data_IF_718092219600
#
_entry.id   IF_718092219600
#
_cell.length_a   1.000
_cell.length_b   1.000
_cell.length_c   1.000
_cell.angle_alpha   90.00
_cell.angle_beta   90.00
_cell.angle_gamma   90.00
#
_symmetry.space_group_name_H-M   'P 1'
#
loop_
_entity.id
_entity.type
_entity.pdbx_description
1 polymer ?
#
# COMPACT_ATOMS: atom_id res chain seq x y z
N UNK A 1 -18.04 10.30 5.31
CA UNK A 1 -17.27 9.52 5.52
C UNK A 1 -16.49 8.36 6.11
N UNK A 2 -17.61 7.97 6.62
CA UNK A 2 -16.81 6.37 7.87
C UNK A 2 -16.08 5.90 7.45
N UNK A 3 -15.12 5.72 7.76
CA UNK A 3 -13.74 5.00 7.51
C UNK A 3 -13.96 3.93 8.71
N UNK A 4 -13.69 2.72 8.61
CA UNK A 4 -13.38 1.23 10.06
C UNK A 4 -11.91 2.00 10.06
N UNK A 5 -11.56 1.72 11.33
CA UNK A 5 -10.62 1.49 12.42
C UNK A 5 -10.52 0.39 13.02
N UNK A 6 -8.77 -0.10 13.08
CA UNK A 6 -8.95 -0.89 13.93
C UNK A 6 -8.03 -1.04 15.24
N UNK A 7 -7.59 -0.48 16.31
CA UNK A 7 -6.43 -0.72 16.98
C UNK A 7 -5.71 -1.42 18.03
N UNK A 8 -4.67 -2.37 17.81
CA UNK A 8 -4.09 -3.06 18.33
C UNK A 8 -2.56 -2.15 19.22
N UNK A 9 -2.18 -3.07 20.67
CA UNK A 9 -0.89 -2.56 20.93
C UNK A 9 -0.63 -1.66 21.50
N UNK A 10 0.16 -1.71 21.95
CA UNK A 10 0.75 -0.45 22.82
C UNK A 10 2.37 0.80 22.40
N UNK A 11 2.08 1.02 22.52
CA UNK A 11 3.73 2.22 22.19
C UNK A 11 3.37 3.71 21.42
N UNK A 12 4.17 3.87 20.19
CA UNK A 12 4.06 4.95 19.04
C UNK A 12 2.53 4.36 18.18
N UNK A 13 2.41 5.23 17.88
CA UNK A 13 1.46 5.49 16.66
C UNK A 13 2.13 4.86 15.00
N UNK A 14 1.48 3.43 15.26
CA UNK A 14 1.53 3.08 13.31
C UNK A 14 0.40 3.05 12.53
N UNK A 15 0.33 3.57 11.69
CA UNK A 15 -1.02 3.70 10.48
C UNK A 15 -0.54 2.52 9.75
N UNK A 16 -1.48 2.01 9.27
CA UNK A 16 -1.31 0.71 8.30
C UNK A 16 -2.41 0.40 7.36
N UNK A 17 -1.87 1.07 5.92
CA UNK A 17 -2.86 1.10 5.08
C UNK A 17 -2.75 -0.11 3.63
N UNK A 18 -3.82 -0.43 3.74
CA UNK A 18 -3.90 -1.65 2.53
C UNK A 18 -3.80 -1.71 1.25
N UNK A 19 -3.64 -2.52 0.88
CA UNK A 19 -3.50 -2.40 -1.01
C UNK A 19 -4.85 -2.58 -1.33
N UNK A 20 -4.66 -2.00 -3.38
CA UNK A 20 -6.22 -2.18 -3.90
C UNK A 20 -6.43 -3.11 -3.55
N UNK A 21 -8.05 -3.29 -3.84
CA UNK A 21 -9.04 -4.22 -3.93
C UNK A 21 -9.19 -5.41 -2.64
N UNK A 22 -8.03 -4.95 -1.27
CA UNK A 22 -8.16 -5.33 -0.22
C UNK A 22 -8.59 -4.39 1.05
N UNK A 23 -8.27 -5.07 2.17
CA UNK A 23 -8.77 -4.32 3.16
C UNK A 23 -8.12 -4.65 4.49
N UNK A 24 -7.93 -3.77 5.69
CA UNK A 24 -7.14 -3.87 7.28
C UNK A 24 -6.97 -5.64 7.43
N UNK A 25 -7.75 -6.29 7.01
CA UNK A 25 -7.45 -8.09 7.63
C UNK A 25 -6.41 -8.39 7.07
N UNK A 26 -5.91 -7.91 6.03
CA UNK A 26 -4.71 -8.75 5.21
C UNK A 26 -3.18 -8.51 6.17
N UNK A 27 -3.60 -7.36 7.45
CA UNK A 27 -2.05 -7.36 8.54
C UNK A 27 -2.66 -8.14 9.50
N UNK A 28 -3.35 -8.99 9.78
CA UNK A 28 -4.19 -9.68 11.03
C UNK A 28 -2.99 -10.73 11.57
N UNK A 29 -2.16 -11.31 10.40
CA UNK A 29 -1.31 -12.42 11.16
C UNK A 29 -0.07 -11.49 11.25
N UNK A 30 -0.01 -9.93 10.59
CA UNK A 30 1.50 -9.26 10.52
C UNK A 30 1.67 -8.42 12.04
N UNK A 31 0.41 -7.69 11.97
CA UNK A 31 -0.19 -7.19 13.57
C UNK A 31 0.68 -7.62 14.90
N UNK A 32 0.54 -9.17 15.13
CA UNK A 32 1.14 -9.63 16.58
C UNK A 32 2.62 -9.69 16.68
N UNK A 33 3.16 -9.47 15.01
CA UNK A 33 4.94 -8.83 15.14
C UNK A 33 4.95 -7.32 15.91
N UNK A 34 4.09 -6.70 15.39
CA UNK A 34 4.53 -5.26 15.74
C UNK A 34 3.75 -4.32 16.36
N UNK A 35 3.18 -4.99 17.25
CA UNK A 35 1.87 -4.38 18.66
C UNK A 35 2.55 -4.68 19.61
N UNK A 36 3.66 -5.28 20.01
CA UNK A 36 4.66 -4.86 21.17
C UNK A 36 5.52 -4.05 20.99
N UNK A 37 6.05 -3.53 19.69
CA UNK A 37 6.73 -2.05 19.73
C UNK A 37 5.66 -0.97 19.16
N UNK A 38 4.54 -1.23 18.61
CA UNK A 38 3.72 -0.30 17.99
C UNK A 38 1.81 -0.19 18.59
N UNK A 39 1.48 0.69 18.89
CA UNK A 39 0.04 1.32 18.43
C UNK A 39 -0.49 1.40 17.31
N UNK A 40 -0.24 0.22 16.75
CA UNK A 40 -1.05 -0.23 15.24
C UNK A 40 -2.54 0.36 14.99
N UNK A 41 -3.02 1.16 14.30
CA UNK A 41 -4.17 1.58 13.58
C UNK A 41 -3.76 1.08 11.87
N UNK A 42 -4.99 0.24 12.05
CA UNK A 42 -5.23 -0.16 10.71
C UNK A 42 -6.51 0.45 9.95
N UNK A 43 -6.47 0.70 8.88
CA UNK A 43 -8.05 1.50 8.03
C UNK A 43 -8.05 1.11 7.52
N UNK A 44 -9.59 0.50 6.94
CA UNK A 44 -9.82 0.13 5.41
C UNK A 44 -10.10 1.34 4.96
N UNK A 45 -9.45 1.56 3.99
CA UNK A 45 -9.94 2.47 2.70
C UNK A 45 -11.18 2.91 2.32
N UNK A 46 -11.52 4.05 1.26
CA UNK A 46 -12.93 4.37 1.37
C UNK A 46 -13.54 2.83 0.57
N UNK A 47 -14.69 2.73 0.85
CA UNK A 47 -15.29 1.61 -0.04
C UNK A 47 -14.59 0.04 -0.02
N UNK A 48 -13.52 -0.10 0.93
CA UNK A 48 -13.47 -1.58 0.89
C UNK A 48 -13.46 -2.13 2.31
N UNK A 49 -13.49 -3.36 2.46
CA UNK A 49 -13.64 -3.78 3.45
C UNK A 49 -15.16 -2.97 4.90
N UNK A 50 -14.99 -2.83 5.74
CA UNK A 50 -15.98 -2.13 6.59
C UNK A 50 -16.36 -0.85 6.32
N UNK A 51 -15.39 -0.15 5.66
CA UNK A 51 -15.32 1.15 5.18
C UNK A 51 -16.52 1.49 3.90
N UNK A 52 -17.44 2.80 4.82
CA UNK A 52 -18.48 3.29 3.56
C UNK A 52 -17.73 3.71 2.10
N UNK A 53 -18.47 3.72 0.75
CA UNK A 53 -18.08 4.62 -0.11
C UNK A 53 -19.00 5.81 -0.17
N UNK A 54 -18.72 6.81 -0.42
CA UNK A 54 -19.36 8.28 -1.15
C UNK A 54 -18.67 8.90 -1.85
N UNK A 55 -18.52 8.04 -3.13
CA UNK A 55 -17.93 8.33 -4.14
C UNK A 55 -16.71 9.18 -4.14
N UNK A 56 -16.04 9.19 -3.21
CA UNK A 56 -14.27 9.55 -3.63
C UNK A 56 -13.53 9.21 -4.59
N UNK A 57 -13.29 9.69 -5.86
CA UNK A 57 -12.51 9.47 -6.81
C UNK A 57 -11.36 9.74 -6.93
N UNK A 58 -10.75 10.94 -5.87
CA UNK A 58 -9.13 11.30 -6.01
C UNK A 58 -7.94 10.63 -4.81
N UNK A 59 -7.38 10.85 -5.07
CA UNK A 59 -6.07 10.23 -4.16
C UNK A 59 -6.04 11.47 -2.86
N UNK A 60 -6.91 12.59 -2.87
CA UNK A 60 -6.60 13.55 -1.94
C UNK A 60 -7.69 13.65 -1.24
N UNK A 61 -8.99 12.88 -1.69
CA UNK A 61 -10.20 12.51 -1.00
C UNK A 61 -10.14 11.67 -0.01
N UNK A 62 -9.63 10.38 -0.49
CA UNK A 62 -8.94 9.52 0.36
C UNK A 62 -8.00 9.62 1.55
N UNK A 63 -7.03 10.68 1.21
CA UNK A 63 -6.10 11.14 2.25
C UNK A 63 -6.75 11.85 3.42
N UNK A 64 -7.58 12.73 3.41
CA UNK A 64 -8.56 13.62 3.66
C UNK A 64 -9.35 12.49 4.72
N UNK A 65 -10.03 11.48 4.14
CA UNK A 65 -10.62 10.73 5.23
C UNK A 65 -9.86 9.88 6.33
N UNK A 66 -8.73 9.00 5.62
CA UNK A 66 -7.51 8.48 6.47
C UNK A 66 -7.05 9.40 7.44
N UNK A 67 -6.85 10.89 7.24
CA UNK A 67 -6.31 11.92 8.20
C UNK A 67 -7.16 12.03 8.95
N UNK A 68 -8.61 11.80 9.01
CA UNK A 68 -9.60 12.58 9.77
C UNK A 68 -9.99 11.33 11.20
N UNK A 69 -9.55 10.18 10.66
CA UNK A 69 -9.88 8.41 11.71
C UNK A 69 -8.41 8.30 12.32
N UNK A 70 -7.25 8.74 11.72
CA UNK A 70 -6.30 8.05 12.54
C UNK A 70 -5.49 9.34 13.50
N UNK A 71 -4.52 9.13 14.19
CA UNK A 71 -4.22 9.54 15.21
C UNK A 71 -3.58 11.18 14.37
N UNK A 72 -3.03 12.54 15.21
CA UNK A 72 -2.52 12.92 14.98
C UNK A 72 -1.21 13.70 14.35
N UNK A 73 -0.68 12.39 14.85
CA UNK A 73 1.00 12.10 14.66
C UNK A 73 1.39 10.74 14.47
N UNK A 74 1.68 9.99 13.90
CA UNK A 74 2.21 8.66 13.87
C UNK A 74 3.60 8.36 12.55
N UNK A 75 3.58 7.37 12.84
CA UNK A 75 4.27 6.66 11.80
C UNK A 75 3.33 6.45 10.80
N UNK A 76 3.65 6.31 9.48
CA UNK A 76 2.89 5.37 8.50
C UNK A 76 3.56 4.39 7.58
N UNK A 77 2.53 3.20 7.72
CA UNK A 77 3.17 2.40 6.61
C UNK A 77 1.98 2.07 5.75
N UNK A 78 2.41 2.14 4.60
CA UNK A 78 0.91 1.70 3.28
C UNK A 78 1.89 0.62 1.92
N UNK A 79 1.24 -0.12 1.64
CA UNK A 79 1.48 -1.22 1.08
C UNK A 79 0.78 -0.87 -0.63
N UNK A 80 1.63 -1.27 -1.29
CA UNK A 80 0.87 -0.55 -2.68
C UNK A 80 -0.06 0.33 -2.66
N UNK A 81 -1.32 0.46 -3.53
CA UNK A 81 -2.31 1.84 -3.70
C UNK A 81 -2.07 2.79 -1.95
N UNK A 82 -2.18 1.70 -0.76
CA UNK A 82 -1.87 2.59 0.65
C UNK A 82 -0.71 3.14 0.51
N UNK A 83 0.34 2.77 0.30
CA UNK A 83 1.61 3.28 -0.25
C UNK A 83 1.50 4.59 -0.48
N UNK A 84 1.09 4.55 -1.76
CA UNK A 84 0.88 6.10 -2.34
C UNK A 84 -0.52 7.10 -1.36
N UNK A 85 -1.29 6.27 -1.07
CA UNK A 85 -1.64 7.82 0.11
C UNK A 85 -0.86 7.76 1.31
N UNK A 86 -0.46 7.14 1.42
CA UNK A 86 1.06 7.26 2.80
C UNK A 86 1.63 8.56 2.02
N UNK A 87 2.31 8.55 0.96
CA UNK A 87 3.06 9.38 -0.04
C UNK A 87 2.28 10.67 0.48
N UNK A 88 1.57 10.61 -0.31
CA UNK A 88 0.30 11.84 -0.12
C UNK A 88 0.51 12.44 0.71
N UNK A 89 0.04 11.64 1.76
CA UNK A 89 -0.06 12.02 3.15
C UNK A 89 0.70 12.44 4.37
N UNK A 90 2.26 12.13 3.59
CA UNK A 90 2.94 12.68 3.81
C UNK A 90 3.94 13.75 3.55
N UNK A 91 3.56 14.48 1.98
CA UNK A 91 3.25 15.41 1.28
C UNK A 91 2.79 16.68 2.02
N UNK A 92 1.61 16.24 1.76
CA UNK A 92 0.45 17.15 1.89
C UNK A 92 0.18 17.62 3.35
N UNK A 93 0.59 16.76 4.59
CA UNK A 93 0.74 17.36 5.89
C UNK A 93 1.82 16.41 6.73
N UNK A 94 2.17 16.92 6.31
CA UNK A 94 4.13 16.58 6.29
C UNK A 94 4.15 16.45 8.24
N UNK A 95 3.61 17.39 9.15
CA UNK A 95 3.40 17.29 10.51
C UNK A 95 2.76 16.13 11.38
N UNK A 96 2.19 15.12 10.47
CA UNK A 96 0.89 14.18 10.59
C UNK A 96 1.64 12.84 10.32
N UNK A 97 3.04 13.10 9.49
CA UNK A 97 3.31 11.68 9.24
C UNK A 97 5.18 11.98 10.31
N UNK A 98 5.94 11.33 10.83
CA UNK A 98 6.39 11.24 11.30
C UNK A 98 7.60 10.43 11.04
N UNK A 99 7.23 9.44 10.24
CA UNK A 99 8.07 8.30 9.25
C UNK A 99 7.06 7.57 8.20
N UNK A 100 7.73 7.97 7.33
CA UNK A 100 6.86 7.47 6.15
C UNK A 100 7.64 5.98 5.58
N UNK A 101 6.75 4.61 5.81
CA UNK A 101 6.93 3.20 5.33
C UNK A 101 6.42 3.00 4.08
N UNK A 102 6.90 2.59 2.99
CA UNK A 102 6.14 2.13 2.29
C UNK A 102 6.32 0.61 1.87
N UNK A 103 5.53 -0.25 1.45
CA UNK A 103 5.92 -2.31 0.53
C UNK A 103 5.26 -1.77 -0.60
N UNK A 104 5.92 -2.33 -1.62
CA UNK A 104 5.59 -2.35 -2.94
C UNK A 104 5.17 -1.71 -3.38
N UNK A 105 5.07 -0.19 -3.18
CA UNK A 105 4.55 1.10 -3.61
C UNK A 105 5.78 2.11 -4.15
N UNK A 106 4.69 3.15 -5.41
CA UNK A 106 5.51 4.12 -6.26
C UNK A 106 4.91 5.25 -5.91
N UNK A 107 5.49 6.50 -6.11
CA UNK A 107 4.71 7.23 -6.94
C UNK A 107 4.12 7.86 -7.67
N UNK A 108 4.56 6.91 -8.95
CA UNK A 108 3.69 6.64 -10.25
C UNK A 108 4.10 4.89 -10.61
N UNK A 109 2.88 4.25 -10.49
CA UNK A 109 2.69 3.33 -10.76
C UNK A 109 2.56 3.29 -12.57
N UNK A 110 2.49 3.83 -13.24
CA UNK A 110 2.59 3.34 -14.89
C UNK A 110 3.73 4.44 -15.36
N UNK A 111 4.05 3.58 -16.36
CA UNK A 111 5.63 4.52 -16.97
C UNK A 111 4.81 5.54 -17.70
N UNK A 112 6.08 6.78 -17.49
CA UNK A 112 5.69 7.60 -18.09
C UNK A 112 7.22 8.14 -18.56
N UNK A 113 7.52 9.18 -19.36
CA UNK A 113 8.76 10.05 -19.78
C UNK A 113 9.80 10.04 -18.74
N UNK A 114 11.09 9.39 -18.43
CA UNK A 114 11.77 9.80 -17.65
C UNK A 114 11.42 8.83 -16.45
N UNK A 115 10.47 7.32 -16.81
CA UNK A 115 9.75 6.83 -15.83
C UNK A 115 9.74 5.02 -16.62
N UNK A 116 10.12 4.17 -16.87
CA UNK A 116 10.22 2.91 -17.29
C UNK A 116 10.08 2.16 -16.50
N UNK A 117 10.70 1.87 -15.52
CA UNK A 117 10.90 0.79 -14.71
C UNK A 117 9.11 0.54 -14.54
N UNK A 118 8.40 1.25 -14.46
CA UNK A 118 6.60 0.98 -13.56
C UNK A 118 6.13 0.30 -14.69
N UNK A 119 4.82 0.15 -14.28
CA UNK A 119 4.36 -0.83 -14.95
C UNK A 119 3.82 0.08 -16.58
N UNK A 120 3.18 -1.17 -17.76
CA UNK A 120 2.44 -0.51 -18.81
C UNK A 120 1.20 -0.03 -18.40
N UNK A 121 1.35 1.14 -18.86
CA UNK A 121 -0.40 2.02 -18.69
C UNK A 121 -1.83 0.85 -19.48
N UNK A 122 -1.25 -0.05 -20.15
CA UNK A 122 -2.46 -0.81 -20.73
C UNK A 122 -2.86 -1.92 -19.49
N UNK A 123 -1.89 -2.51 -18.53
CA UNK A 123 -2.35 -2.93 -17.65
C UNK A 123 -3.30 -2.94 -17.08
N UNK A 124 -3.55 -1.58 -16.06
CA UNK A 124 -4.45 -1.01 -15.35
C UNK A 124 -5.76 -0.80 -16.35
N UNK A 125 -5.43 -0.24 -17.62
CA UNK A 125 -6.46 0.07 -18.49
C UNK A 125 -7.39 -1.58 -18.81
N UNK A 126 -6.49 -2.53 -19.25
CA UNK A 126 -7.09 -3.93 -18.82
C UNK A 126 -8.13 -4.21 -17.46
N UNK A 127 -7.24 -4.10 -16.59
CA UNK A 127 -8.04 -4.38 -15.36
C UNK A 127 -9.13 -3.53 -14.71
N UNK A 128 -9.55 -2.20 -15.80
CA UNK A 128 -10.58 -1.52 -15.53
C UNK A 128 -11.73 -1.56 -16.48
N UNK A 129 -11.27 -2.30 -17.69
CA UNK A 129 -12.36 -2.98 -18.71
C UNK A 129 -12.85 -4.24 -17.79
N UNK A 130 -12.27 -4.84 -17.43
CA UNK A 130 -12.17 -6.43 -16.80
C UNK A 130 -13.28 -6.20 -15.50
N UNK A 131 -13.32 -5.04 -14.70
CA UNK A 131 -13.51 -5.02 -13.65
C UNK A 131 -14.88 -4.63 -13.14
N UNK A 132 -15.56 -3.70 -14.62
CA UNK A 132 -16.82 -3.52 -15.26
C UNK A 132 -17.68 -4.80 -15.82
N UNK A 133 -16.93 -6.24 -16.31
CA UNK A 133 -17.51 -7.38 -16.70
C UNK A 133 -17.40 -8.22 -15.53
N UNK A 134 -16.52 -8.15 -14.68
CA UNK A 134 -16.46 -9.73 -13.55
C UNK A 134 -15.44 -9.20 -12.70
N UNK A 135 -15.72 -8.28 -11.74
CA UNK A 135 -15.02 -7.38 -10.81
C UNK A 135 -14.48 -9.03 -9.83
N UNK A 136 -15.21 -9.96 -9.59
CA UNK A 136 -14.42 -10.78 -8.56
C UNK A 136 -12.98 -11.64 -9.66
N UNK A 137 -13.58 -11.56 -10.61
CA UNK A 137 -12.94 -12.75 -11.59
C UNK A 137 -11.28 -11.72 -11.82
N UNK A 138 -11.47 -10.32 -11.90
CA UNK A 138 -10.51 -9.13 -11.82
C UNK A 138 -9.81 -9.21 -10.61
N UNK A 139 -10.41 -9.41 -9.58
CA UNK A 139 -9.60 -9.05 -8.71
C UNK A 139 -8.59 -10.62 -8.24
N UNK A 140 -9.15 -11.48 -8.36
CA UNK A 140 -8.51 -13.01 -8.25
C UNK A 140 -7.13 -12.84 -9.24
N UNK A 141 -7.78 -12.59 -10.71
CA UNK A 141 -6.66 -12.16 -11.49
C UNK A 141 -5.58 -11.09 -10.60
N UNK A 142 -5.91 -10.23 -10.34
CA UNK A 142 -4.67 -9.36 -9.66
C UNK A 142 -3.94 -9.67 -8.49
N UNK A 143 -4.72 -10.36 -7.57
CA UNK A 143 -3.97 -11.24 -6.63
C UNK A 143 -2.90 -12.34 -7.04
N UNK A 144 -3.20 -13.11 -7.82
CA UNK A 144 -2.41 -14.11 -8.60
C UNK A 144 -1.51 -13.22 -9.32
N UNK A 145 -1.36 -12.12 -10.12
CA UNK A 145 -0.28 -11.38 -10.08
C UNK A 145 0.81 -10.61 -9.03
N UNK A 146 0.18 -10.61 -8.01
CA UNK A 146 0.99 -10.58 -6.91
C UNK A 146 1.67 -11.26 -6.80
N UNK A 147 1.68 -12.48 -6.82
CA UNK A 147 2.59 -13.38 -6.38
C UNK A 147 3.45 -14.01 -7.41
N UNK A 148 3.36 -13.96 -8.44
CA UNK A 148 4.23 -14.11 -9.55
C UNK A 148 5.44 -14.12 -9.60
N UNK A 149 6.68 -15.07 -9.86
CA UNK A 149 7.62 -15.23 -9.74
C UNK A 149 8.53 -15.45 -8.30
N UNK A 150 7.18 -15.35 -7.00
CA UNK A 150 7.57 -15.23 -5.50
C UNK A 150 7.76 -16.95 -5.04
N UNK A 151 8.87 -16.96 -4.81
CA UNK A 151 9.29 -18.55 -3.92
C UNK A 151 8.14 -19.17 -3.06
N UNK A 152 7.36 -18.06 -2.49
CA UNK A 152 5.93 -18.31 -1.32
C UNK A 152 4.70 -18.32 -2.41
N UNK A 153 4.71 -18.41 -3.79
CA UNK A 153 3.50 -17.83 -4.36
C UNK A 153 2.28 -18.62 -3.69
N UNK A 154 2.67 -19.92 -3.87
CA UNK A 154 0.81 -20.56 -2.98
C UNK A 154 0.55 -20.04 -1.92
N UNK A 155 1.77 -19.93 -0.94
CA UNK A 155 1.62 -19.69 0.58
C UNK A 155 0.70 -18.72 0.69
N UNK A 156 1.32 -17.46 -0.09
CA UNK A 156 1.08 -15.73 0.03
C UNK A 156 -0.42 -15.75 -0.93
N UNK A 157 -0.98 -16.27 -2.43
CA UNK A 157 -1.90 -16.39 -2.63
C UNK A 157 -3.60 -16.94 -1.93
N UNK A 158 -2.74 -17.90 -0.86
CA UNK A 158 -3.94 -18.32 -0.04
C UNK A 158 -4.00 -17.53 0.94
N UNK A 159 -3.48 -16.64 1.87
CA UNK A 159 -3.11 -15.74 2.49
C UNK A 159 -4.02 -14.40 1.87
N UNK A 160 -3.79 -14.27 0.80
CA UNK A 160 -4.65 -12.52 0.28
C UNK A 160 -6.12 -13.30 -0.06
N UNK A 161 -6.41 -14.69 -0.95
CA UNK A 161 -7.43 -15.07 -1.07
C UNK A 161 -7.94 -14.81 0.17
N UNK A 162 -7.86 -15.21 1.16
CA UNK A 162 -8.65 -15.78 2.75
C UNK A 162 -8.90 -14.55 2.85
N UNK A 163 -7.74 -13.29 3.17
CA UNK A 163 -8.72 -11.81 3.34
C UNK A 163 -9.90 -10.81 2.45
N UNK A 164 -9.23 -11.43 1.25
CA UNK A 164 -10.37 -11.27 0.05
C UNK A 164 -11.94 -11.26 1.01
N UNK A 165 -12.28 -12.50 1.28
CA UNK A 165 -12.83 -12.97 1.62
C UNK A 165 -13.71 -12.66 2.60
N UNK A 166 -12.84 -12.00 3.79
CA UNK A 166 -13.23 -11.64 5.27
C UNK A 166 -14.40 -10.79 5.28
N UNK A 167 -14.51 -10.03 5.48
CA UNK A 167 -15.35 -8.58 5.44
C UNK A 167 -15.83 -8.04 4.48
N UNK A 168 -16.75 -8.71 3.16
CA UNK A 168 -17.60 -8.54 2.72
C UNK A 168 -16.71 -8.30 1.16
N UNK A 169 -17.46 -7.59 0.37
CA UNK A 169 -17.24 -7.27 -1.30
C UNK A 169 -16.72 -6.29 -1.40
N UNK A 170 -15.47 -5.44 -1.66
CA UNK A 170 -15.57 -4.20 -2.24
C UNK A 170 -16.78 -3.18 -3.01
N UNK A 171 -16.61 -2.20 -2.47
CA UNK A 171 -17.67 -1.42 -3.66
C UNK A 171 -16.85 -1.31 -5.16
N UNK A 172 -18.10 -1.87 -6.03
CA UNK A 172 -16.90 -1.77 -7.63
C UNK A 172 -16.91 -0.48 -7.78
N UNK A 173 -17.16 0.81 -7.53
CA UNK A 173 -16.97 2.11 -7.62
C UNK A 173 -16.19 2.73 -6.97
N UNK A 174 -15.93 1.78 -5.70
CA UNK A 174 -14.64 2.56 -5.17
C UNK A 174 -13.35 1.63 -5.95
N UNK A 175 -13.12 0.04 -6.21
CA UNK A 175 -12.48 -0.47 -6.72
C UNK A 175 -11.64 0.92 -8.50
N UNK A 176 -12.90 0.73 -9.11
CA UNK A 176 -12.39 1.72 -10.09
C UNK A 176 -11.93 2.54 -10.32
N UNK A 177 -12.46 3.64 -8.69
CA UNK A 177 -11.54 4.69 -7.95
C UNK A 177 -10.36 4.77 -8.18
N UNK A 178 -9.87 3.37 -7.45
CA UNK A 178 -8.56 3.30 -6.70
C UNK A 178 -7.72 2.98 -8.09
N UNK A 179 -8.41 2.44 -9.25
CA UNK A 179 -7.08 2.18 -10.07
C UNK A 179 -7.39 3.41 -11.15
N UNK A 180 -8.06 3.97 -11.21
CA UNK A 180 -8.16 5.13 -11.89
C UNK A 180 -6.80 6.26 -11.08
N UNK A 181 -6.82 6.21 -9.69
CA UNK A 181 -6.06 6.89 -8.94
C UNK A 181 -4.64 6.21 -8.80
N UNK A 182 -4.46 5.33 -9.03
CA UNK A 182 -3.18 4.58 -9.49
C UNK A 182 -2.56 4.78 -11.14
N UNK A 183 -3.93 4.85 -12.02
CA UNK A 183 -3.01 5.21 -13.24
C UNK A 183 -2.89 6.52 -13.55
N UNK A 184 -3.51 7.77 -12.61
CA UNK A 184 -3.75 8.69 -12.89
C UNK A 184 -2.06 9.38 -11.97
N UNK A 185 -1.87 8.89 -11.06
CA UNK A 185 -1.22 9.76 -9.75
C UNK A 185 0.53 10.10 -10.11
N UNK A 186 0.77 10.92 -10.12
CA UNK A 186 2.37 11.09 -10.21
C UNK A 186 2.48 11.99 -9.64
N UNK A 187 3.11 11.64 -8.48
CA UNK A 187 3.98 12.39 -7.09
C UNK A 187 5.57 12.54 -7.64
N UNK A 188 6.39 12.25 -8.27
CA UNK A 188 7.87 12.16 -8.72
C UNK A 188 8.58 13.59 -8.60
N UNK A 189 7.87 15.08 -9.06
CA UNK A 189 8.02 15.81 -9.04
C UNK A 189 7.67 16.71 -7.39
N UNK A 190 7.20 16.25 -6.77
CA UNK A 190 6.77 16.37 -5.30
C UNK A 190 7.89 15.45 -4.19
N UNK A 191 8.21 14.33 -4.75
CA UNK A 191 9.17 14.00 -3.70
C UNK A 191 9.96 14.35 -2.97
N UNK A 192 10.70 15.37 -3.68
CA UNK A 192 12.24 16.85 -2.96
C UNK A 192 11.60 17.07 -1.56
N UNK A 193 10.07 17.49 -1.68
CA UNK A 193 9.56 18.08 -0.54
C UNK A 193 9.31 16.98 0.64
N UNK A 194 9.68 16.15 0.90
CA UNK A 194 9.32 14.86 1.84
C UNK A 194 10.36 15.20 2.58
N UNK A 195 9.78 15.55 3.56
CA UNK A 195 10.09 16.05 5.14
C UNK A 195 9.99 15.24 6.14
N UNK A 196 9.99 14.26 6.07
CA UNK A 196 10.11 12.50 7.13
C UNK A 196 11.19 11.62 6.45
N UNK A 197 12.06 11.09 7.55
CA UNK A 197 12.86 9.70 7.12
C UNK A 197 11.70 8.86 6.10
N UNK A 198 12.11 7.99 5.23
CA UNK A 198 11.33 7.22 4.27
C UNK A 198 12.32 6.09 3.70
N UNK A 199 10.98 4.20 4.80
CA UNK A 199 11.90 3.16 4.18
C UNK A 199 10.79 2.62 3.17
N UNK A 200 11.62 2.41 2.14
CA UNK A 200 10.65 1.60 1.13
C UNK A 200 11.52 0.39 0.99
N UNK A 201 10.10 -0.80 1.20
CA UNK A 201 10.56 -2.46 1.36
C UNK A 201 9.76 -2.68 0.25
N UNK A 202 10.19 -3.61 -0.73
CA UNK A 202 10.33 -4.23 -1.74
C UNK A 202 10.67 -5.56 -1.98
N UNK A 203 9.49 -6.53 -2.59
CA UNK A 203 9.87 -6.93 -2.78
C UNK A 203 10.74 -7.73 -4.37
N UNK A 204 12.51 -8.26 -3.89
CA UNK A 204 13.08 -8.91 -5.11
C UNK A 204 12.18 -9.27 -6.86
N UNK A 205 11.68 -9.98 -6.73
CA UNK A 205 10.43 -10.67 -7.65
C UNK A 205 8.85 -9.94 -7.81
N UNK A 206 9.40 -8.64 -7.34
CA UNK A 206 7.76 -7.94 -7.84
C UNK A 206 7.69 -7.41 -9.06
N UNK A 207 6.84 -7.79 -9.93
CA UNK A 207 6.60 -7.48 -11.05
C UNK A 207 5.83 -6.46 -11.27
N UNK A 208 4.83 -6.24 -10.65
CA UNK A 208 4.02 -4.91 -10.57
C UNK A 208 4.87 -3.40 -10.15
N UNK A 209 6.05 -3.62 -9.04
CA UNK A 209 6.70 -2.44 -8.63
C UNK A 209 8.13 -3.16 -7.83
N UNK A 210 8.67 -3.08 -9.88
CA UNK A 210 10.19 -3.36 -9.72
C UNK A 210 11.03 -2.99 -8.94
N UNK A 211 12.23 -3.80 -8.20
CA UNK A 211 13.14 -3.04 -7.53
C UNK A 211 13.77 -1.98 -8.15
N UNK A 212 13.66 -1.68 -9.12
CA UNK A 212 14.51 -0.78 -10.06
C UNK A 212 13.44 0.66 -9.73
N UNK A 213 12.38 0.66 -9.59
CA UNK A 213 11.48 0.96 -9.24
C UNK A 213 11.69 2.27 -7.59
N UNK A 214 12.10 1.51 -6.85
CA UNK A 214 12.78 2.20 -5.75
C UNK A 214 14.24 2.43 -5.36
N UNK A 215 14.83 2.24 -6.70
CA UNK A 215 16.32 3.03 -6.93
C UNK A 215 16.44 3.92 -7.87
N UNK A 216 15.42 4.56 -8.36
CA UNK A 216 14.96 5.52 -8.87
C UNK A 216 14.22 6.59 -8.14
N UNK A 217 13.26 5.65 -7.11
CA UNK A 217 12.77 6.76 -5.88
C UNK A 217 13.85 7.42 -5.33
N UNK A 218 14.76 6.72 -4.59
CA UNK A 218 16.02 6.88 -3.93
C UNK A 218 16.73 8.20 -4.55
N UNK A 219 16.62 8.47 -5.99
CA UNK A 219 16.91 9.99 -6.64
C UNK A 219 16.50 11.20 -6.36
N UNK A 220 15.16 10.64 -6.14
CA UNK A 220 14.07 12.32 -6.12
C UNK A 220 13.70 12.55 -4.49
N UNK A 221 13.83 11.94 -3.18
CA UNK A 221 14.37 12.35 -1.86
C UNK A 221 15.71 12.04 -1.38
N UNK A 222 15.79 12.61 -0.37
CA UNK A 222 16.89 13.18 0.21
C UNK A 222 16.77 11.69 1.78
N UNK A 223 16.23 11.44 2.00
CA UNK A 223 16.19 10.54 3.00
C UNK A 223 15.47 9.13 3.02
N UNK A 224 15.86 8.69 1.70
CA UNK A 224 15.38 7.29 1.19
C UNK A 224 16.32 5.93 1.61
N UNK A 225 15.50 5.17 2.43
CA UNK A 225 16.24 3.77 3.37
C UNK A 225 15.63 2.84 1.80
N UNK A 226 16.11 1.96 1.13
CA UNK A 226 15.54 0.90 0.09
C UNK A 226 16.17 -0.42 1.02
N UNK A 227 15.36 -1.25 1.35
CA UNK A 227 15.45 -2.46 1.85
C UNK A 227 14.36 -3.45 0.89
N UNK A 228 15.32 -4.61 0.08
CA UNK A 228 15.21 -5.70 -0.75
C UNK A 228 14.66 -7.08 -0.19
N UNK A 229 13.47 -7.43 -0.18
CA UNK A 229 13.42 -8.58 0.52
C UNK A 229 13.37 -10.03 -0.71
N UNK A 230 14.25 -11.08 -0.47
CA UNK A 230 14.75 -12.20 -1.57
C UNK A 230 13.44 -12.79 -1.28
N UNK A 231 13.60 -13.62 -2.96
CA UNK A 231 12.78 -13.93 -3.42
C UNK A 231 11.09 -13.53 -2.93
N UNK A 232 10.52 -12.56 -2.63
CA UNK A 232 9.58 -12.06 -2.32
C UNK A 232 9.26 -11.08 -3.15
N UNK A 233 7.43 -11.84 -3.88
CA UNK A 233 6.84 -10.63 -5.07
C UNK A 233 6.21 -9.37 -4.51
N UNK A 234 5.02 -9.11 -4.67
CA UNK A 234 4.21 -7.75 -4.27
C UNK A 234 4.27 -7.80 -3.08
N UNK A 235 3.70 -8.62 -2.30
CA UNK A 235 3.34 -8.70 -0.67
C UNK A 235 4.39 -9.31 0.59
N UNK A 236 5.54 -8.72 0.16
CA UNK A 236 6.72 -9.23 1.19
C UNK A 236 6.68 -9.49 2.38
N UNK A 237 5.62 -8.87 3.32
CA UNK A 237 4.95 -9.07 4.56
C UNK A 237 4.50 -10.17 4.80
N UNK A 238 3.84 -11.08 3.79
CA UNK A 238 3.40 -12.11 3.83
C UNK A 238 4.07 -13.21 3.86
N UNK A 239 4.97 -12.90 2.55
CA UNK A 239 6.30 -13.79 2.18
C UNK A 239 7.42 -14.20 3.49
N UNK A 240 7.83 -12.60 3.94
CA UNK A 240 9.10 -12.96 5.11
C UNK A 240 8.47 -12.04 5.95
N UNK A 241 7.60 -12.22 6.41
CA UNK A 241 7.14 -11.18 7.96
C UNK A 241 7.87 -11.00 8.88
N UNK A 242 8.35 -11.80 9.82
CA UNK A 242 9.68 -11.63 10.45
C UNK A 242 10.84 -10.38 10.45
N UNK A 243 11.08 -11.34 8.75
CA UNK A 243 12.29 -9.94 8.84
C UNK A 243 12.08 -8.63 7.89
N UNK A 244 10.24 -8.53 7.17
CA UNK A 244 9.62 -7.10 7.23
C UNK A 244 9.41 -6.55 8.83
N UNK A 245 8.76 -6.98 9.59
CA UNK A 245 8.68 -6.54 10.83
C UNK A 245 10.29 -5.74 11.89
N UNK A 246 10.89 -6.83 11.51
CA UNK A 246 12.53 -6.39 12.10
C UNK A 246 13.17 -4.96 11.37
N UNK A 247 12.76 -4.86 9.71
CA UNK A 247 13.47 -3.59 9.18
C UNK A 247 12.52 -2.56 9.50
N UNK A 248 10.89 -2.55 9.92
CA UNK A 248 10.39 -1.70 10.75
C UNK A 248 10.82 -1.50 12.02
N UNK A 249 10.71 -1.57 12.81
CA UNK A 249 11.01 -1.80 13.81
C UNK A 249 12.33 -1.18 13.95
N UNK A 250 13.48 -1.68 13.58
CA UNK A 250 14.96 -1.13 13.53
C UNK A 250 15.11 -0.06 12.40
N UNK A 251 14.13 0.60 11.76
CA UNK A 251 14.24 1.74 10.66
C UNK A 251 13.46 3.16 12.09
N UNK A 252 11.98 2.82 12.73
CA UNK A 252 11.30 3.78 13.68
C UNK A 252 12.47 3.77 15.04
N UNK A 253 12.61 2.53 15.83
CA UNK A 253 13.30 2.72 16.93
C UNK A 253 14.73 2.21 16.88
#
# INVERSE_FOLDING_TARGET
MSLYIETDGNGPDLVMIHGWGLHSGIWDAFVPLLQSAFRVTRVDLPGHGRSDWQGASLLDEWVDAVLAVVPQSAVWLGWSLGGLVAMRAALRAPRRVTSLITIASTPCFVRKPGWQSAMLPSLLETFSVELEQDYARTLNRFLSLQVRGSEQASAVLKSLRASLLAHGEPDAAALAAGLAILRATDLRDAMGAMACPFLMIMGERDMLVPVSVGKEVSRLAEDVRLEVIEGAGHAPFLAAADTVARRIQGFVC
#
